data_IF_361366841817
#
_entry.id   IF_361366841817
#
_cell.length_a   1.000
_cell.length_b   1.000
_cell.length_c   1.000
_cell.angle_alpha   90.00
_cell.angle_beta   90.00
_cell.angle_gamma   90.00
#
_symmetry.space_group_name_H-M   'P 1'
#
loop_
_entity.id
_entity.type
_entity.pdbx_description
1 polymer ?
#
# COMPACT_ATOMS: atom_id res chain seq x y z
N UNK A 1 -26.02 0.70 -8.90
CA UNK A 1 -25.21 2.01 -8.03
C UNK A 1 -24.06 1.57 -7.69
N UNK A 2 -23.31 0.26 -7.59
CA UNK A 2 -22.60 -0.35 -7.29
C UNK A 2 -20.96 0.86 -8.07
N UNK A 3 -21.22 0.27 -9.04
CA UNK A 3 -20.36 0.19 -10.02
C UNK A 3 -19.87 1.86 -10.57
N UNK A 4 -20.64 2.98 -10.00
CA UNK A 4 -20.15 4.79 -9.98
C UNK A 4 -19.59 4.77 -9.34
N UNK A 5 -19.20 4.14 -8.29
CA UNK A 5 -18.79 4.74 -6.89
C UNK A 5 -17.52 3.74 -7.04
N UNK A 6 -16.99 2.95 -7.82
CA UNK A 6 -15.79 1.60 -8.28
C UNK A 6 -15.20 2.59 -8.64
N UNK A 7 -16.23 3.18 -10.03
CA UNK A 7 -14.67 3.83 -11.23
C UNK A 7 -14.44 4.88 -10.69
N UNK A 8 -15.23 5.81 -9.82
CA UNK A 8 -14.56 6.93 -9.14
C UNK A 8 -13.47 6.39 -8.29
N UNK A 9 -13.74 5.61 -7.19
CA UNK A 9 -12.78 5.51 -6.44
C UNK A 9 -11.22 5.02 -7.02
N UNK A 10 -11.84 4.57 -8.23
CA UNK A 10 -10.23 4.21 -9.11
C UNK A 10 -9.53 4.98 -9.45
N UNK A 11 -10.34 5.85 -10.44
CA UNK A 11 -10.00 6.85 -10.58
C UNK A 11 -9.09 7.91 -9.89
N UNK A 12 -9.63 8.46 -9.02
CA UNK A 12 -9.33 9.42 -8.32
C UNK A 12 -8.49 8.91 -7.37
N UNK A 13 -7.98 7.78 -7.21
CA UNK A 13 -6.85 7.22 -6.13
C UNK A 13 -5.39 7.31 -6.95
N UNK A 14 -5.56 7.80 -7.94
CA UNK A 14 -3.82 7.85 -8.30
C UNK A 14 -3.42 9.22 -7.31
N UNK A 15 -2.15 8.55 -6.83
CA UNK A 15 -1.43 9.73 -6.53
C UNK A 15 -0.86 11.02 -7.72
N UNK A 16 -0.59 10.57 -8.63
CA UNK A 16 -0.42 10.72 -9.58
C UNK A 16 -0.89 12.08 -10.91
N UNK A 17 -2.21 11.99 -10.28
CA UNK A 17 -3.52 12.71 -10.19
C UNK A 17 -4.27 12.63 -11.45
N UNK A 18 -5.01 13.12 -11.75
CA UNK A 18 -5.91 12.64 -12.95
C UNK A 18 -5.30 11.83 -14.62
N UNK A 19 -6.38 10.91 -14.78
CA UNK A 19 -5.81 10.75 -15.94
C UNK A 19 -6.96 11.77 -17.26
N UNK A 20 -5.98 12.25 -18.08
CA UNK A 20 -6.61 13.85 -18.56
C UNK A 20 -7.61 13.14 -19.45
N UNK A 21 -7.91 12.05 -19.77
CA UNK A 21 -8.75 11.51 -21.05
C UNK A 21 -10.03 10.96 -19.95
N UNK A 22 -10.12 11.01 -18.74
CA UNK A 22 -10.84 10.88 -17.80
C UNK A 22 -12.08 11.96 -17.79
N UNK A 23 -13.28 11.71 -18.18
CA UNK A 23 -14.42 12.78 -18.20
C UNK A 23 -15.30 12.24 -16.82
N UNK A 24 -15.19 12.84 -15.99
CA UNK A 24 -16.09 12.42 -14.75
C UNK A 24 -17.63 12.57 -15.08
N UNK A 25 -18.52 11.32 -14.89
CA UNK A 25 -20.08 11.61 -14.91
C UNK A 25 -20.72 12.04 -13.90
N UNK A 26 -21.37 13.53 -14.75
CA UNK A 26 -22.42 14.30 -13.68
C UNK A 26 -23.12 13.23 -12.05
N UNK A 27 -22.88 14.14 -11.23
CA UNK A 27 -24.10 13.84 -9.67
C UNK A 27 -24.73 14.94 -9.64
N UNK A 28 -26.23 14.39 -9.80
CA UNK A 28 -27.43 14.91 -9.30
C UNK A 28 -27.39 15.25 -7.50
N UNK A 29 -27.26 16.15 -7.74
CA UNK A 29 -27.37 16.83 -5.77
C UNK A 29 -27.84 15.91 -5.05
N UNK A 30 -29.12 15.36 -5.23
CA UNK A 30 -29.36 14.23 -4.55
C UNK A 30 -28.59 12.97 -4.53
N UNK A 31 -27.59 13.01 -5.27
CA UNK A 31 -26.88 11.98 -4.91
C UNK A 31 -25.29 12.52 -4.13
N UNK A 32 -25.64 13.71 -3.79
CA UNK A 32 -24.20 14.05 -2.40
C UNK A 32 -23.68 13.04 -1.34
N UNK A 33 -25.12 12.39 -1.07
CA UNK A 33 -24.52 11.44 0.20
C UNK A 33 -23.90 10.04 -0.63
N UNK A 34 -23.73 10.04 -1.89
CA UNK A 34 -22.37 9.17 -2.17
C UNK A 34 -21.38 9.90 -2.34
N UNK A 35 -21.16 11.04 -2.57
CA UNK A 35 -19.51 11.05 -2.48
C UNK A 35 -18.54 11.07 -1.14
N UNK A 36 -20.09 11.43 -0.07
CA UNK A 36 -19.72 11.27 0.81
C UNK A 36 -19.00 9.57 1.33
N UNK A 37 -19.80 8.61 0.80
CA UNK A 37 -19.67 7.13 0.80
C UNK A 37 -18.59 6.86 -0.04
N UNK A 38 -18.28 7.68 -0.85
CA UNK A 38 -16.75 7.43 -1.66
C UNK A 38 -15.31 7.78 -1.08
N UNK A 39 -15.68 8.86 0.26
CA UNK A 39 -14.83 9.25 0.68
C UNK A 39 -14.37 7.92 1.94
N UNK A 40 -15.46 7.45 2.54
CA UNK A 40 -15.23 6.47 3.38
C UNK A 40 -15.32 5.39 2.37
N UNK A 41 -15.30 4.79 1.16
CA UNK A 41 -14.60 3.94 0.47
C UNK A 41 -13.33 4.04 0.41
N UNK A 42 -12.32 5.39 -0.10
CA UNK A 42 -11.08 5.67 -0.05
C UNK A 42 -10.79 5.70 1.04
N UNK A 43 -10.97 5.95 2.61
CA UNK A 43 -11.00 5.97 3.69
C UNK A 43 -10.33 4.18 4.11
N UNK A 44 -11.17 3.24 3.45
CA UNK A 44 -11.33 1.75 3.90
C UNK A 44 -10.18 0.99 2.82
N UNK A 45 -9.97 1.89 1.59
CA UNK A 45 -8.71 1.49 0.61
C UNK A 45 -7.32 1.94 1.12
N UNK A 46 -7.17 2.84 2.22
CA UNK A 46 -6.14 3.62 2.24
C UNK A 46 -5.73 4.61 1.45
N UNK A 47 -7.08 5.07 0.22
CA UNK A 47 -6.63 6.22 -1.01
C UNK A 47 -7.24 7.52 -0.45
N UNK A 48 -7.28 8.08 0.78
CA UNK A 48 -7.73 9.32 0.59
C UNK A 48 -7.20 10.23 0.48
N UNK A 49 -5.64 10.59 0.48
CA UNK A 49 -5.11 11.48 0.14
C UNK A 49 -5.06 11.97 -1.22
N UNK A 50 -5.25 10.91 -2.13
CA UNK A 50 -5.59 11.35 -3.37
C UNK A 50 -6.46 11.22 -4.13
N UNK A 51 -7.68 10.89 -3.29
CA UNK A 51 -9.23 10.62 -3.67
C UNK A 51 -8.97 12.44 -3.43
N UNK A 52 -8.91 12.57 -2.10
CA UNK A 52 -9.03 14.35 -2.03
C UNK A 52 -8.83 15.21 -2.63
N UNK A 53 -7.30 14.82 -2.96
CA UNK A 53 -6.78 16.10 -3.81
C UNK A 53 -7.91 15.92 -5.14
N UNK A 54 -7.85 14.67 -5.69
CA UNK A 54 -8.16 14.57 -7.55
C UNK A 54 -9.60 15.12 -7.36
N UNK A 55 -10.34 14.62 -6.21
CA UNK A 55 -11.89 15.47 -6.53
C UNK A 55 -11.75 16.61 -6.33
N UNK A 56 -11.06 17.19 -5.55
CA UNK A 56 -10.81 18.71 -4.98
C UNK A 56 -10.48 19.45 -6.30
N UNK A 57 -9.78 18.73 -6.97
CA UNK A 57 -9.46 18.98 -8.31
C UNK A 57 -10.58 19.08 -9.44
N UNK A 58 -11.36 17.84 -9.44
CA UNK A 58 -11.91 17.82 -10.37
C UNK A 58 -13.89 18.98 -10.00
N UNK A 59 -13.93 18.68 -8.50
CA UNK A 59 -15.17 19.68 -8.69
C UNK A 59 -14.35 21.79 -8.49
N UNK A 60 -13.43 22.20 -8.52
CA UNK A 60 -13.15 23.48 -9.41
C UNK A 60 -13.19 23.46 -10.82
N UNK A 61 -12.60 22.73 -11.38
CA UNK A 61 -11.68 22.42 -13.23
C UNK A 61 -13.39 22.03 -13.72
N UNK A 62 -14.42 21.96 -13.69
CA UNK A 62 -15.68 21.72 -14.23
C UNK A 62 -16.67 21.82 -13.19
N UNK A 63 -16.75 22.93 -12.11
CA UNK A 63 -18.20 23.02 -11.52
C UNK A 63 -19.38 22.96 -11.51
N UNK A 64 -19.75 23.65 -12.97
CA UNK A 64 -21.33 23.80 -13.35
C UNK A 64 -21.89 21.95 -14.40
N UNK A 65 -20.59 21.47 -14.63
CA UNK A 65 -21.30 20.22 -15.33
C UNK A 65 -21.15 18.68 -14.31
N UNK A 66 -20.73 18.98 -13.42
CA UNK A 66 -20.38 17.65 -12.45
C UNK A 66 -21.69 17.55 -11.48
N UNK A 67 -21.89 18.83 -11.34
CA UNK A 67 -22.98 18.83 -9.87
C UNK A 67 -24.01 19.18 -10.29
N UNK A 68 -25.37 18.39 -10.49
CA UNK A 68 -26.67 18.89 -11.51
C UNK A 68 -27.82 19.24 -10.46
N UNK A 69 -28.24 20.13 -10.39
CA UNK A 69 -29.06 20.34 -9.58
C UNK A 69 -29.79 22.27 -9.07
N UNK A 70 -30.73 22.57 -8.33
CA UNK A 70 -30.75 24.20 -8.23
C UNK A 70 -29.57 24.96 -8.25
N UNK A 71 -29.43 26.08 -8.67
CA UNK A 71 -27.78 26.93 -8.81
C UNK A 71 -27.65 27.09 -7.13
N UNK A 72 -28.78 27.57 -6.57
CA UNK A 72 -28.15 27.71 -5.23
C UNK A 72 -27.89 27.13 -4.14
N UNK A 73 -28.09 25.84 -4.22
CA UNK A 73 -27.60 24.44 -3.67
C UNK A 73 -26.70 23.65 -3.84
N UNK A 74 -26.37 23.99 -5.18
CA UNK A 74 -24.83 23.11 -5.62
C UNK A 74 -23.63 23.56 -4.87
N UNK A 75 -23.25 24.97 -4.98
CA UNK A 75 -22.10 25.60 -3.94
C UNK A 75 -21.87 25.43 -2.52
N UNK A 76 -23.24 25.39 -1.59
CA UNK A 76 -22.75 24.67 -0.65
C UNK A 76 -22.55 23.55 -0.09
N UNK A 77 -23.45 22.80 -1.15
CA UNK A 77 -23.15 21.02 -1.44
C UNK A 77 -21.47 20.82 -1.27
N UNK A 78 -21.16 21.50 -2.46
CA UNK A 78 -19.65 21.70 -2.56
C UNK A 78 -18.62 21.75 -1.45
N UNK A 79 -19.00 22.96 -0.80
CA UNK A 79 -17.94 23.44 0.57
C UNK A 79 -18.38 22.52 1.19
N UNK A 80 -19.48 22.07 1.36
CA UNK A 80 -19.43 21.21 3.00
C UNK A 80 -18.91 19.32 2.40
N UNK A 81 -18.75 19.47 0.90
CA UNK A 81 -18.03 17.96 0.59
C UNK A 81 -16.75 18.04 1.00
N UNK A 82 -16.26 19.26 0.19
CA UNK A 82 -14.55 19.93 0.39
C UNK A 82 -14.40 19.93 2.02
N UNK A 83 -14.65 20.31 2.47
CA UNK A 83 -15.19 20.64 4.20
C UNK A 83 -14.87 19.49 4.88
N UNK A 84 -16.06 18.25 4.96
CA UNK A 84 -15.38 17.11 5.36
C UNK A 84 -14.58 16.41 4.60
N UNK A 85 -13.69 16.53 3.16
CA UNK A 85 -12.66 15.59 2.68
C UNK A 85 -11.31 16.26 3.48
N UNK A 86 -10.86 17.58 3.18
CA UNK A 86 -10.29 18.34 4.34
C UNK A 86 -10.06 17.52 5.67
N UNK A 87 -10.88 17.62 6.05
CA UNK A 87 -11.05 16.95 7.72
C UNK A 87 -10.18 15.97 8.07
N UNK A 88 -10.93 14.88 6.98
CA UNK A 88 -10.24 13.73 6.93
C UNK A 88 -9.40 13.06 6.71
N UNK A 89 -8.73 14.31 5.59
CA UNK A 89 -7.25 14.47 5.04
C UNK A 89 -6.39 14.92 6.18
N UNK A 90 -6.55 16.12 6.63
CA UNK A 90 -5.89 16.49 8.12
C UNK A 90 -5.26 15.38 8.58
N UNK A 91 -6.87 14.75 9.48
CA UNK A 91 -6.51 13.71 10.44
C UNK A 91 -5.37 12.71 10.20
N UNK A 92 -5.60 12.00 8.55
CA UNK A 92 -4.49 11.39 7.73
C UNK A 92 -2.97 11.36 8.19
N UNK A 93 -3.21 12.75 7.73
CA UNK A 93 -1.44 13.55 7.74
C UNK A 93 -1.26 13.57 9.16
N UNK A 94 -2.02 14.35 10.37
CA UNK A 94 -1.15 14.17 11.58
C UNK A 94 -0.82 12.82 12.73
N UNK A 95 -1.24 11.90 12.11
CA UNK A 95 -0.73 10.86 12.28
C UNK A 95 -0.04 10.17 11.06
N UNK A 96 0.26 10.24 10.57
CA UNK A 96 1.58 10.06 9.39
C UNK A 96 2.55 11.17 9.77
N UNK A 97 2.76 12.24 10.49
CA UNK A 97 3.97 13.10 10.49
C UNK A 97 4.00 12.29 12.03
N UNK A 98 2.92 12.10 13.24
CA UNK A 98 3.99 10.89 14.40
C UNK A 98 4.34 9.93 13.99
N UNK A 99 3.98 9.18 13.19
CA UNK A 99 4.59 8.24 12.74
C UNK A 99 6.04 7.78 11.71
N UNK A 100 5.99 9.18 11.38
CA UNK A 100 7.30 9.35 10.75
C UNK A 100 8.07 9.90 11.69
N UNK A 101 7.92 10.49 12.58
CA UNK A 101 9.04 11.27 13.78
C UNK A 101 9.49 10.15 14.70
N UNK A 102 8.47 9.03 15.14
CA UNK A 102 9.14 7.73 15.31
C UNK A 102 9.62 6.90 14.90
N UNK A 103 9.57 6.87 13.79
CA UNK A 103 10.18 6.61 12.59
C UNK A 103 11.86 6.34 12.83
N UNK A 104 11.69 8.00 12.22
CA UNK A 104 13.17 8.69 12.36
C UNK A 104 13.83 8.47 13.66
N UNK A 105 12.87 8.59 15.19
CA UNK A 105 13.88 8.47 16.04
C UNK A 105 14.59 7.03 16.59
N UNK A 106 13.41 6.36 16.23
CA UNK A 106 13.81 4.37 16.18
C UNK A 106 14.88 4.51 15.18
N UNK A 107 15.40 4.85 14.23
CA UNK A 107 16.00 4.74 13.11
C UNK A 107 17.73 5.46 12.89
N UNK A 108 17.76 6.84 14.08
CA UNK A 108 18.71 7.28 14.92
C UNK A 108 19.54 6.55 15.82
N UNK A 109 18.24 5.92 16.68
CA UNK A 109 18.75 5.27 17.84
C UNK A 109 19.43 4.07 17.09
N UNK A 110 18.87 3.45 16.12
CA UNK A 110 19.31 1.88 16.33
C UNK A 110 20.48 2.31 14.72
N UNK A 111 20.49 3.29 14.26
CA UNK A 111 22.22 3.06 13.90
C UNK A 111 23.09 3.55 14.84
N UNK A 112 22.66 4.37 15.89
CA UNK A 112 23.97 4.40 16.88
C UNK A 112 24.23 3.60 17.65
N UNK A 113 23.33 2.48 17.79
CA UNK A 113 23.71 1.19 18.31
C UNK A 113 24.36 0.08 17.03
N UNK A 114 24.81 0.16 15.97
CA UNK A 114 25.21 -0.15 14.88
C UNK A 114 24.41 -1.45 14.32
N UNK A 115 22.78 -1.31 14.31
CA UNK A 115 21.81 -2.12 14.01
C UNK A 115 21.49 -2.17 12.80
N UNK A 116 21.44 -3.17 12.17
CA UNK A 116 20.74 -3.58 10.69
C UNK A 116 19.87 -3.27 11.14
N UNK A 117 19.08 -2.07 10.97
CA UNK A 117 17.52 -1.91 11.07
C UNK A 117 17.18 -1.01 9.44
N UNK A 118 15.71 -1.49 8.76
CA UNK A 118 15.74 -0.51 7.70
C UNK A 118 14.49 -0.02 7.78
N UNK A 119 13.63 0.94 7.64
CA UNK A 119 12.04 1.14 7.17
C UNK A 119 11.42 0.80 6.23
N UNK A 120 10.10 -0.08 5.98
CA UNK A 120 10.27 -0.47 5.31
C UNK A 120 8.58 0.01 5.31
N UNK A 121 7.76 -0.17 3.82
CA UNK A 121 6.71 0.47 3.55
C UNK A 121 6.07 1.98 4.38
N UNK A 122 5.03 1.72 4.68
CA UNK A 122 4.64 3.43 5.39
C UNK A 122 5.04 4.26 5.18
N UNK A 123 5.83 4.73 5.88
CA UNK A 123 6.78 6.25 6.01
C UNK A 123 7.97 6.27 4.54
N UNK A 124 8.67 4.81 4.57
CA UNK A 124 9.53 4.94 3.74
C UNK A 124 8.86 4.90 2.10
N UNK A 125 7.47 4.55 1.74
CA UNK A 125 7.20 4.76 0.43
C UNK A 125 6.55 5.55 0.20
N UNK A 126 5.64 6.39 1.16
CA UNK A 126 5.43 8.00 1.44
C UNK A 126 6.62 9.01 0.60
N UNK A 127 7.94 8.88 1.19
CA UNK A 127 8.96 9.51 1.25
C UNK A 127 9.57 9.51 -0.47
N UNK A 128 9.84 8.07 -0.71
CA UNK A 128 10.19 7.53 -1.85
C UNK A 128 9.61 7.91 -2.98
N UNK A 129 8.07 6.92 -3.09
CA UNK A 129 7.25 7.01 -4.07
C UNK A 129 6.06 8.44 -4.31
N UNK A 130 5.97 8.59 -3.24
CA UNK A 130 4.75 9.61 -3.05
C UNK A 130 5.08 11.18 -2.75
N UNK A 131 6.23 11.89 -2.68
CA UNK A 131 6.51 13.12 -2.78
C UNK A 131 6.00 13.37 -1.49
N UNK A 132 5.86 12.98 -0.68
CA UNK A 132 5.64 12.92 0.79
C UNK A 132 4.53 12.52 1.30
N UNK A 133 4.95 12.41 3.07
CA UNK A 133 3.90 12.15 3.96
C UNK A 133 2.17 12.26 3.80
N UNK A 134 2.35 13.20 3.32
CA UNK A 134 0.40 13.97 2.96
C UNK A 134 -0.21 13.11 1.81
N UNK A 135 0.82 12.30 1.16
CA UNK A 135 -0.02 11.66 0.13
C UNK A 135 -0.28 10.39 -0.12
N UNK A 136 0.26 9.70 1.21
CA UNK A 136 -0.07 8.36 1.10
C UNK A 136 -0.33 7.93 3.07
N UNK A 137 -1.53 7.20 3.04
CA UNK A 137 -1.97 6.91 4.31
C UNK A 137 -0.87 5.75 4.93
N UNK A 138 -0.60 5.85 6.23
CA UNK A 138 -0.04 4.69 6.94
C UNK A 138 -0.45 5.02 8.56
N UNK A 139 -0.78 3.97 9.60
CA UNK A 139 -1.16 3.54 10.43
C UNK A 139 -0.25 2.81 11.55
N UNK A 140 0.70 2.48 10.84
CA UNK A 140 1.93 1.75 12.38
C UNK A 140 3.60 2.14 11.41
N UNK A 141 4.46 1.82 12.35
CA UNK A 141 6.04 1.69 11.64
C UNK A 141 6.28 0.50 11.01
N UNK A 142 6.91 0.33 10.40
CA UNK A 142 7.20 -1.03 9.92
C UNK A 142 8.70 -1.33 9.84
N UNK A 143 9.43 -1.97 10.62
CA UNK A 143 10.56 -2.18 10.60
C UNK A 143 11.42 -3.72 10.10
N UNK A 144 11.80 -3.53 9.32
CA UNK A 144 12.62 -5.12 8.60
C UNK A 144 14.14 -4.97 9.33
N UNK A 145 14.58 -6.08 10.10
CA UNK A 145 15.71 -6.14 10.70
C UNK A 145 16.47 -7.70 9.94
N UNK A 146 17.74 -7.70 10.52
CA UNK A 146 18.31 -9.28 10.83
C UNK A 146 18.04 -9.97 12.50
N UNK A 147 17.59 -11.05 12.06
CA UNK A 147 17.19 -11.84 13.58
C UNK A 147 18.25 -11.58 14.39
N UNK A 148 19.03 -11.65 14.28
CA UNK A 148 20.39 -11.94 15.39
C UNK A 148 20.38 -9.95 15.65
N UNK A 149 19.39 -8.92 15.47
CA UNK A 149 19.63 -8.05 15.89
C UNK A 149 18.22 -7.50 16.98
N UNK A 150 17.38 -8.51 16.68
CA UNK A 150 16.12 -8.28 17.40
C UNK A 150 16.36 -7.57 18.82
N UNK A 151 17.15 -8.84 19.47
CA UNK A 151 16.88 -8.46 21.46
C UNK A 151 17.29 -7.30 21.48
N UNK A 152 18.61 -6.40 20.52
CA UNK A 152 19.12 -5.57 20.93
C UNK A 152 18.41 -3.73 20.47
N UNK A 153 17.24 -4.17 19.41
CA UNK A 153 16.26 -3.31 19.18
C UNK A 153 15.27 -3.31 20.01
N UNK A 154 14.73 -4.63 20.68
CA UNK A 154 14.20 -4.74 21.39
C UNK A 154 14.26 -3.93 22.81
N UNK A 155 15.33 -3.75 23.19
CA UNK A 155 15.86 -3.04 24.59
C UNK A 155 15.80 -1.26 23.87
N UNK A 156 16.05 -0.73 22.87
CA UNK A 156 15.88 0.52 22.28
C UNK A 156 14.63 0.74 22.21
N UNK A 157 13.65 -0.05 21.79
CA UNK A 157 12.13 -0.12 21.94
C UNK A 157 11.52 -0.20 23.18
N UNK A 158 12.23 -0.94 24.27
CA UNK A 158 11.89 -0.67 25.52
C UNK A 158 12.06 0.57 26.31
N UNK A 159 13.38 1.30 26.22
CA UNK A 159 13.94 2.49 26.93
C UNK A 159 13.29 3.62 26.34
N UNK A 160 12.31 3.39 24.69
CA UNK A 160 11.65 4.87 24.58
C UNK A 160 9.95 4.66 25.06
N UNK A 161 9.87 3.48 25.59
CA UNK A 161 8.55 3.28 26.33
C UNK A 161 7.46 2.18 25.60
N UNK A 162 8.30 1.76 24.62
CA UNK A 162 7.51 0.35 23.93
C UNK A 162 7.34 -0.31 24.44
N UNK A 163 6.44 -0.71 24.90
CA UNK A 163 5.68 -2.30 25.70
C UNK A 163 5.48 -3.73 24.31
N UNK A 164 5.96 -4.83 24.34
CA UNK A 164 5.95 -5.72 23.56
C UNK A 164 5.27 -6.74 24.18
N UNK A 165 3.90 -6.80 23.51
CA UNK A 165 2.83 -7.91 24.13
C UNK A 165 3.25 -9.34 23.37
N UNK A 166 4.35 -9.69 22.75
CA UNK A 166 4.22 -10.87 22.17
C UNK A 166 6.20 -10.90 22.32
N UNK A 167 6.23 -12.52 22.76
CA UNK A 167 7.62 -13.10 23.15
C UNK A 167 8.39 -12.71 22.25
N UNK A 168 9.76 -12.47 22.32
CA UNK A 168 11.11 -12.54 21.59
C UNK A 168 10.72 -13.46 20.07
N UNK A 169 11.50 -12.96 19.24
CA UNK A 169 11.17 -13.96 17.57
C UNK A 169 12.63 -15.49 17.77
N UNK A 170 12.52 -15.63 18.68
CA UNK A 170 13.32 -16.79 18.93
C UNK A 170 13.12 -17.98 17.81
N UNK A 171 12.10 -18.36 17.41
CA UNK A 171 11.31 -19.10 16.73
C UNK A 171 11.66 -18.80 15.15
N UNK A 172 11.89 -19.76 14.29
CA UNK A 172 12.12 -19.78 12.97
C UNK A 172 10.61 -19.56 12.01
N UNK A 173 9.48 -20.11 13.16
CA UNK A 173 8.56 -19.64 12.51
C UNK A 173 7.93 -18.74 12.60
N UNK A 174 8.12 -17.81 13.87
CA UNK A 174 7.63 -16.06 13.77
C UNK A 174 8.18 -15.23 13.17
N UNK A 175 7.82 -14.13 12.44
CA UNK A 175 8.87 -13.22 11.44
C UNK A 175 8.18 -11.79 12.46
N UNK A 176 7.25 -12.09 12.76
CA UNK A 176 7.18 -10.22 13.19
C UNK A 176 6.89 -10.40 14.37
N UNK A 177 7.25 -9.11 15.78
CA UNK A 177 6.58 -8.64 16.77
C UNK A 177 5.93 -7.23 16.83
N UNK A 178 5.72 -7.39 17.76
CA UNK A 178 4.50 -5.66 17.67
C UNK A 178 4.73 -5.31 18.99
N UNK A 179 5.18 -3.75 18.88
CA UNK A 179 5.21 -2.82 19.53
C UNK A 179 4.62 -1.81 20.27
N UNK A 180 3.52 -1.59 20.75
CA UNK A 180 2.80 -0.45 21.28
C UNK A 180 3.36 0.27 22.20
N UNK A 181 3.02 1.86 21.85
CA UNK A 181 3.02 2.95 22.93
C UNK A 181 1.85 3.60 22.86
N UNK A 182 1.59 4.24 24.17
CA UNK A 182 0.40 5.39 24.19
C UNK A 182 1.04 7.06 23.59
N UNK A 183 0.00 7.61 23.24
CA UNK A 183 0.65 8.90 22.46
C UNK A 183 -0.47 10.05 22.65
N UNK A 184 -0.50 11.04 23.16
CA UNK A 184 -1.25 11.86 23.30
C UNK A 184 -2.27 12.12 22.36
N UNK A 185 -1.86 12.30 21.35
CA UNK A 185 -2.38 13.09 20.12
C UNK A 185 -2.70 11.65 18.95
N UNK A 186 -2.20 10.64 18.83
CA UNK A 186 -2.27 9.71 17.91
C UNK A 186 -2.81 8.50 18.18
N UNK A 187 -3.34 8.48 19.68
CA UNK A 187 -3.64 7.08 20.56
C UNK A 187 -2.79 6.35 20.26
N UNK A 188 -2.66 5.15 19.85
CA UNK A 188 -1.52 4.15 20.15
C UNK A 188 -0.68 3.86 19.07
N UNK A 189 0.63 4.36 19.22
CA UNK A 189 1.86 3.72 18.35
C UNK A 189 2.01 2.85 17.79
N UNK A 190 1.73 2.09 17.14
CA UNK A 190 2.24 0.28 16.31
C UNK A 190 4.02 0.48 15.81
N UNK A 191 4.35 -0.12 16.27
CA UNK A 191 5.75 -0.69 15.47
C UNK A 191 5.56 -2.09 15.63
N UNK A 192 5.89 -2.48 14.21
CA UNK A 192 5.95 -3.86 13.72
C UNK A 192 7.42 -4.33 12.84
N UNK A 193 8.33 -5.04 13.94
CA UNK A 193 9.33 -5.96 13.59
C UNK A 193 9.34 -7.07 12.80
N UNK A 194 9.76 -6.72 11.84
CA UNK A 194 9.97 -7.91 11.24
C UNK A 194 11.40 -8.05 10.55
N UNK A 195 11.44 -9.92 10.76
CA UNK A 195 12.72 -10.61 10.34
C UNK A 195 12.80 -11.37 8.94
N UNK A 196 11.41 -11.33 8.46
CA UNK A 196 11.08 -11.72 7.41
C UNK A 196 9.71 -11.07 6.50
N UNK A 197 9.51 -10.39 5.08
CA UNK A 197 8.26 -9.88 5.17
C UNK A 197 6.99 -10.74 4.82
N UNK A 198 7.32 -12.31 4.44
CA UNK A 198 6.35 -13.29 4.42
C UNK A 198 5.73 -13.87 5.71
N UNK A 199 5.40 -13.67 6.50
CA UNK A 199 4.73 -13.92 7.90
C UNK A 199 3.92 -15.40 7.68
N UNK A 200 3.64 -16.09 6.49
CA UNK A 200 2.74 -17.28 6.67
C UNK A 200 4.27 -18.34 5.98
N UNK A 201 4.37 -19.55 7.06
CA UNK A 201 5.14 -20.60 7.11
C UNK A 201 5.26 -21.27 5.61
N UNK A 202 4.40 -21.38 5.12
CA UNK A 202 4.34 -22.27 4.00
C UNK A 202 3.92 -21.06 2.96
N UNK A 203 3.81 -20.01 2.87
CA UNK A 203 4.36 -19.48 1.81
C UNK A 203 6.36 -18.75 1.80
N UNK A 204 6.97 -19.17 2.89
CA UNK A 204 7.84 -18.58 3.20
C UNK A 204 9.27 -19.76 2.85
N UNK A 205 8.29 -21.08 2.19
CA UNK A 205 9.16 -21.89 1.49
C UNK A 205 9.20 -21.50 0.33
N UNK A 206 8.85 -20.92 -0.47
CA UNK A 206 9.04 -20.77 -1.93
C UNK A 206 9.17 -19.06 -2.32
N UNK A 207 8.89 -17.95 -1.23
CA UNK A 207 9.23 -16.44 -1.33
C UNK A 207 9.87 -16.47 0.68
N UNK A 208 10.76 -15.00 0.04
CA UNK A 208 11.30 -14.39 1.39
C UNK A 208 11.88 -13.25 0.90
N UNK A 209 11.41 -12.29 1.76
CA UNK A 209 12.58 -11.36 1.73
C UNK A 209 12.74 -10.93 3.05
N UNK A 210 14.40 -10.91 3.31
CA UNK A 210 14.71 -10.44 4.64
C UNK A 210 15.46 -9.09 4.47
N UNK A 211 15.95 -8.30 5.66
CA UNK A 211 16.85 -7.60 5.14
C UNK A 211 18.24 -6.74 4.72
N UNK A 212 19.09 -8.30 4.47
CA UNK A 212 19.75 -8.74 3.39
C UNK A 212 19.63 -8.35 1.93
N UNK A 213 18.66 -9.39 2.01
CA UNK A 213 17.66 -9.11 0.26
C UNK A 213 17.43 -8.02 -0.04
N UNK A 214 16.66 -7.12 1.37
CA UNK A 214 16.02 -6.10 0.77
C UNK A 214 17.03 -4.76 0.94
N UNK A 215 18.14 -4.60 1.59
CA UNK A 215 19.03 -3.18 1.83
C UNK A 215 20.52 -4.29 1.06
N UNK A 216 20.95 -3.50 0.13
CA UNK A 216 21.93 -3.73 -1.03
C UNK A 216 23.19 -2.60 -0.20
N UNK A 217 23.87 -2.69 0.01
CA UNK A 217 25.10 -1.80 0.53
C UNK A 217 26.23 -1.41 -0.82
N UNK A 218 26.18 -2.52 -1.32
CA UNK A 218 26.61 -2.66 -2.97
C UNK A 218 26.23 -1.19 -3.49
N UNK A 219 24.88 -1.23 -3.62
CA UNK A 219 23.50 -0.17 -4.50
C UNK A 219 23.44 1.05 -3.84
N UNK A 220 24.17 1.10 -2.53
CA UNK A 220 24.23 2.32 -1.86
C UNK A 220 22.74 2.34 -1.12
N UNK A 221 22.24 0.87 -0.64
CA UNK A 221 21.37 0.60 0.35
C UNK A 221 20.16 0.07 -0.69
N UNK A 222 18.64 0.36 -0.36
CA UNK A 222 17.52 0.25 -0.61
C UNK A 222 16.53 0.42 -2.22
N UNK A 223 16.98 -0.02 -2.51
CA UNK A 223 16.50 0.46 -4.37
C UNK A 223 15.19 0.74 -4.95
N UNK A 224 15.14 1.18 -6.02
CA UNK A 224 13.52 0.96 -6.55
C UNK A 224 12.76 -0.41 -6.57
N UNK A 225 13.93 -1.27 -7.02
CA UNK A 225 13.38 -2.66 -7.37
C UNK A 225 13.12 -3.07 -6.09
N UNK A 226 14.05 -3.43 -4.58
CA UNK A 226 13.51 -3.69 -4.12
C UNK A 226 12.24 -3.54 -3.19
N UNK A 227 12.15 -2.09 -3.13
CA UNK A 227 10.82 -1.65 -2.73
C UNK A 227 9.47 -2.20 -3.48
N UNK A 228 9.30 -2.21 -4.99
CA UNK A 228 8.51 -3.22 -5.62
C UNK A 228 8.39 -4.21 -5.19
N UNK A 229 9.28 -5.68 -5.12
CA UNK A 229 9.22 -6.40 -4.58
C UNK A 229 8.79 -6.42 -3.01
N UNK A 230 9.28 -5.29 -2.39
CA UNK A 230 8.68 -5.49 -1.21
C UNK A 230 7.07 -5.17 -1.24
N UNK A 231 6.75 -4.25 -1.68
CA UNK A 231 5.11 -4.22 -2.23
C UNK A 231 4.43 -5.06 -2.78
N UNK A 232 4.86 -6.11 -3.43
CA UNK A 232 4.21 -6.84 -4.35
C UNK A 232 3.98 -7.85 -3.43
N UNK A 233 5.33 -8.63 -2.56
CA UNK A 233 4.59 -9.43 -1.39
C UNK A 233 4.41 -9.12 -0.30
N UNK A 234 3.94 -7.74 -0.07
CA UNK A 234 3.29 -7.21 1.20
C UNK A 234 1.71 -7.13 0.74
N UNK A 235 1.70 -6.63 0.01
CA UNK A 235 -0.18 -6.78 -1.14
C UNK A 235 -0.67 -8.60 -1.17
N UNK A 236 0.34 -9.41 -1.77
CA UNK A 236 0.07 -10.46 -1.93
C UNK A 236 -0.06 -11.58 -0.79
N UNK A 237 0.88 -11.70 0.09
CA UNK A 237 1.02 -12.91 0.74
C UNK A 237 0.49 -12.17 2.24
N UNK A 238 0.55 -10.96 2.69
CA UNK A 238 -0.11 -10.55 4.46
C UNK A 238 -1.91 -9.97 3.96
N UNK A 239 -1.73 -9.52 2.86
CA UNK A 239 -3.64 -9.19 2.60
C UNK A 239 -4.27 -9.43 1.47
N UNK A 240 -3.68 -10.55 0.46
CA UNK A 240 -4.50 -10.79 -0.91
C UNK A 240 -4.96 -9.61 -1.66
N UNK A 241 -4.33 -8.29 -1.96
CA UNK A 241 -4.62 -7.63 -2.91
C UNK A 241 -6.28 -6.70 -1.94
N UNK A 242 -6.20 -6.67 -0.57
CA UNK A 242 -7.84 -6.41 -0.35
C UNK A 242 -7.87 -5.24 -0.09
N UNK A 243 -7.13 -4.18 -0.10
CA UNK A 243 -7.29 -2.93 -0.93
C UNK A 243 -6.28 -2.42 -1.80
N UNK A 244 -7.09 -0.88 -2.76
CA UNK A 244 -6.63 -0.49 -3.48
C UNK A 244 -4.79 0.17 -2.92
N UNK A 245 -4.73 0.21 -2.05
CA UNK A 245 -3.33 0.60 -1.82
C UNK A 245 -2.25 -0.24 -2.20
N UNK A 246 -2.54 -1.51 -2.04
CA UNK A 246 -1.24 -2.24 -2.42
C UNK A 246 -0.63 -2.01 -4.08
N UNK A 247 -2.44 -2.25 -4.61
CA UNK A 247 -2.08 -2.03 -6.06
C UNK A 247 -1.48 -0.32 -6.16
N UNK A 248 -1.70 0.78 -5.76
CA UNK A 248 -1.06 2.08 -5.89
C UNK A 248 0.21 1.63 -5.31
N UNK A 249 0.70 1.44 -4.21
CA UNK A 249 1.85 1.01 -3.91
C UNK A 249 2.89 0.30 -4.81
N UNK A 250 2.42 -0.33 -5.59
CA UNK A 250 3.08 -1.06 -7.00
C UNK A 250 3.13 0.01 -7.91
N UNK A 251 2.15 0.71 -8.25
CA UNK A 251 2.13 2.09 -9.16
C UNK A 251 3.03 3.23 -9.31
N UNK A 252 3.10 3.36 -7.61
CA UNK A 252 3.97 4.73 -7.54
C UNK A 252 5.25 4.38 -7.18
N UNK A 253 6.04 2.84 -6.86
CA UNK A 253 7.16 2.72 -7.25
C UNK A 253 7.86 2.24 -8.72
N UNK A 254 6.96 1.80 -9.15
CA UNK A 254 6.71 1.40 -10.83
C UNK A 254 7.17 2.45 -11.39
N UNK A 255 7.09 4.27 -11.33
CA UNK A 255 7.60 5.14 -11.82
C UNK A 255 8.55 5.46 -11.38
N UNK A 256 9.46 5.14 -10.48
CA UNK A 256 10.94 5.25 -10.07
C UNK A 256 11.81 5.50 -11.27
N UNK A 257 11.67 5.01 -12.01
CA UNK A 257 12.91 4.13 -13.53
C UNK A 257 13.53 3.13 -12.88
N UNK A 258 12.91 2.22 -12.57
CA UNK A 258 12.97 0.92 -12.39
C UNK A 258 14.38 0.07 -13.34
N UNK A 259 15.67 -0.45 -13.00
CA UNK A 259 16.30 -1.35 -13.68
C UNK A 259 15.89 -2.70 -14.23
N UNK A 260 15.10 -3.13 -15.16
CA UNK A 260 14.28 -4.75 -14.84
C UNK A 260 15.37 -5.64 -14.99
N UNK A 261 16.19 -5.60 -15.71
CA UNK A 261 17.33 -6.91 -15.29
C UNK A 261 17.55 -7.04 -13.19
N UNK A 262 18.06 -6.09 -12.70
CA UNK A 262 17.49 -6.07 -11.61
C UNK A 262 16.30 -6.81 -11.04
N UNK A 263 15.23 -5.77 -11.08
CA UNK A 263 13.83 -6.23 -10.81
C UNK A 263 13.52 -8.26 -11.00
N UNK A 264 13.68 -8.70 -12.18
CA UNK A 264 13.93 -9.57 -12.58
C UNK A 264 14.56 -10.22 -11.96
N UNK A 265 16.08 -10.43 -11.82
CA UNK A 265 17.00 -11.19 -10.79
C UNK A 265 16.23 -11.12 -9.20
N UNK A 266 16.01 -9.83 -8.71
CA UNK A 266 15.40 -9.90 -7.28
C UNK A 266 14.09 -10.80 -6.96
N UNK A 267 13.42 -10.81 -8.19
CA UNK A 267 12.05 -11.22 -8.09
C UNK A 267 12.38 -12.76 -8.18
N UNK A 268 13.21 -13.77 -8.73
CA UNK A 268 13.66 -14.96 -8.91
C UNK A 268 14.20 -14.72 -7.76
N UNK A 269 15.18 -14.38 -6.99
CA UNK A 269 15.44 -14.91 -5.72
C UNK A 269 14.87 -14.53 -4.59
N UNK A 270 14.20 -13.69 -4.41
CA UNK A 270 12.85 -13.72 -3.29
C UNK A 270 11.76 -14.95 -4.29
N UNK A 271 11.45 -15.22 -4.88
CA UNK A 271 10.24 -16.26 -5.21
C UNK A 271 9.08 -15.23 -5.65
N UNK A 272 9.37 -13.73 -5.76
CA UNK A 272 8.19 -12.94 -5.75
C UNK A 272 7.89 -13.14 -7.07
N UNK A 273 8.00 -13.63 -7.75
CA UNK A 273 7.30 -13.27 -9.72
C UNK A 273 6.08 -13.31 -9.70
N UNK A 274 5.30 -14.19 -9.11
CA UNK A 274 3.73 -13.98 -9.86
C UNK A 274 3.14 -12.85 -8.91
N UNK A 275 3.44 -12.73 -7.20
CA UNK A 275 3.33 -11.34 -6.56
C UNK A 275 3.47 -10.52 -7.46
N UNK A 276 4.63 -9.94 -7.93
CA UNK A 276 5.16 -9.06 -8.60
C UNK A 276 4.43 -8.77 -10.16
N UNK A 277 4.22 -9.83 -10.89
CA UNK A 277 3.26 -10.06 -11.60
C UNK A 277 1.65 -9.14 -11.48
N UNK A 278 1.44 -9.98 -10.57
CA UNK A 278 0.18 -9.58 -10.01
C UNK A 278 -0.17 -8.00 -10.11
N UNK A 279 0.44 -7.67 -9.14
CA UNK A 279 0.91 -6.42 -9.25
C UNK A 279 0.83 -4.90 -10.01
N UNK A 280 1.85 -5.54 -10.86
CA UNK A 280 2.03 -4.66 -11.95
C UNK A 280 0.63 -5.10 -13.04
N UNK A 281 0.13 -5.73 -13.24
CA UNK A 281 -0.78 -6.25 -14.26
C UNK A 281 -2.24 -5.51 -13.79
N UNK A 282 -2.45 -5.26 -12.01
CA UNK A 282 -3.49 -4.35 -11.52
C UNK A 282 -3.08 -3.01 -11.86
N UNK A 283 -1.95 -2.68 -11.50
CA UNK A 283 -1.44 -1.25 -11.87
C UNK A 283 -1.60 -1.21 -12.81
N UNK A 284 -1.22 -1.82 -14.36
CA UNK A 284 -1.39 -1.65 -15.51
C UNK A 284 -3.43 -1.64 -15.67
N UNK A 285 -3.78 -2.30 -15.48
CA UNK A 285 -5.30 -2.48 -15.80
C UNK A 285 -6.26 -1.21 -14.88
N UNK A 286 -5.97 -1.12 -14.04
CA UNK A 286 -6.96 -0.10 -12.74
C UNK A 286 -6.42 1.13 -13.15
N UNK A 287 -5.54 1.65 -13.42
CA UNK A 287 -4.54 3.14 -13.87
C UNK A 287 -4.04 3.11 -15.37
N UNK A 288 -4.03 2.24 -16.26
CA UNK A 288 -3.70 2.32 -17.46
C UNK A 288 -2.05 2.77 -17.25
N UNK A 289 -1.24 2.41 -16.18
CA UNK A 289 0.26 2.94 -16.35
C UNK A 289 1.23 1.76 -17.45
N UNK A 290 1.80 3.14 -18.40
CA UNK A 290 2.68 2.22 -18.96
C UNK A 290 3.95 1.13 -18.60
N UNK A 291 4.68 2.34 -17.27
CA UNK A 291 6.08 1.36 -16.69
C UNK A 291 5.50 0.34 -16.19
N UNK A 292 4.06 -0.08 -15.88
CA UNK A 292 3.93 -0.73 -14.90
C UNK A 292 3.59 -2.26 -16.29
N UNK A 293 2.90 -1.83 -16.88
CA UNK A 293 2.81 -2.82 -18.22
C UNK A 293 4.43 -3.43 -18.77
N UNK A 294 5.17 -2.11 -18.86
CA UNK A 294 6.30 -2.54 -19.51
C UNK A 294 6.67 -3.42 -18.13
N UNK A 295 7.66 -3.01 -17.13
CA UNK A 295 8.05 -4.14 -16.05
C UNK A 295 6.96 -5.32 -15.78
N UNK A 296 6.12 -5.55 -15.90
CA UNK A 296 5.12 -6.45 -16.57
C UNK A 296 5.51 -7.44 -17.06
N UNK A 297 5.94 -7.03 -18.87
CA UNK A 297 6.55 -7.70 -19.86
C UNK A 297 7.82 -8.23 -19.59
N UNK A 298 8.78 -7.50 -18.81
CA UNK A 298 9.80 -8.10 -18.75
C UNK A 298 10.10 -9.38 -17.73
N UNK A 299 8.89 -9.39 -16.87
CA UNK A 299 8.78 -10.75 -16.09
C UNK A 299 8.27 -12.00 -16.79
N UNK A 300 7.73 -11.99 -18.07
CA UNK A 300 7.50 -13.47 -18.50
C UNK A 300 8.48 -14.22 -18.94
N UNK A 301 8.23 -15.23 -19.39
CA UNK A 301 6.75 -16.07 -19.06
C UNK A 301 6.69 -16.23 -17.70
N UNK A 302 4.82 -16.03 -17.20
CA UNK A 302 5.00 -16.38 -15.38
C UNK A 302 4.68 -16.94 -15.64
N UNK A 303 4.56 -18.58 -14.48
CA UNK A 303 3.82 -19.13 -14.46
C UNK A 303 2.46 -18.86 -14.03
N UNK A 304 1.91 -19.99 -14.50
CA UNK A 304 0.01 -20.12 -13.94
C UNK A 304 -0.95 -18.33 -14.17
N UNK A 305 -0.28 -17.38 -14.95
CA UNK A 305 -0.48 -16.13 -15.17
C UNK A 305 -1.81 -16.08 -15.60
N UNK A 306 -2.65 -17.32 -16.61
CA UNK A 306 -3.69 -17.02 -16.61
C UNK A 306 -4.72 -17.52 -16.01
N UNK A 307 -4.56 -18.30 -14.87
CA UNK A 307 -5.07 -18.98 -13.75
C UNK A 307 -5.24 -17.57 -12.87
N UNK A 308 -4.13 -16.56 -12.60
CA UNK A 308 -4.06 -16.17 -11.76
C UNK A 308 -4.99 -14.64 -11.96
N UNK A 309 -4.90 -14.11 -13.15
CA UNK A 309 -6.21 -13.32 -14.34
C UNK A 309 -6.94 -13.70 -14.05
N UNK A 310 -7.75 -14.70 -13.89
CA UNK A 310 -9.19 -15.05 -13.65
C UNK A 310 -9.28 -15.31 -12.47
N UNK A 311 -8.65 -15.08 -10.88
CA UNK A 311 -8.90 -15.46 -9.67
C UNK A 311 -8.50 -13.64 -9.54
N UNK A 312 -7.80 -13.07 -9.74
CA UNK A 312 -7.41 -11.65 -8.71
C UNK A 312 -7.94 -10.94 -10.24
N UNK A 313 -8.91 -10.31 -10.16
CA UNK A 313 -9.38 -8.83 -11.50
C UNK A 313 -9.45 -7.51 -10.77
N UNK A 314 -9.11 -6.78 -11.10
CA UNK A 314 -9.21 -5.38 -10.91
C UNK A 314 -10.71 -5.09 -10.24
N UNK A 315 -11.58 -5.50 -10.47
CA UNK A 315 -12.81 -5.92 -9.63
C UNK A 315 -13.14 -6.02 -8.52
N UNK A 316 -12.08 -7.14 -8.28
CA UNK A 316 -12.13 -8.11 -7.03
C UNK A 316 -11.43 -6.48 -6.50
N UNK A 317 -10.44 -6.14 -6.34
CA UNK A 317 -9.79 -5.56 -5.47
C UNK A 317 -10.58 -4.16 -5.61
N UNK A 318 -11.17 -3.75 -6.39
CA UNK A 318 -11.92 -2.31 -6.21
C UNK A 318 -13.09 -2.63 -5.12
N UNK A 319 -13.86 -3.60 -5.54
CA UNK A 319 -15.26 -4.30 -4.69
C UNK A 319 -14.39 -5.08 -3.54
N UNK A 320 -13.49 -4.85 -2.44
CA UNK A 320 -13.05 -5.31 -1.84
C UNK A 320 -13.32 -5.63 -0.56
N UNK A 321 -13.80 -4.00 -0.40
CA UNK A 321 -14.03 -3.38 1.27
C UNK A 321 -15.90 -3.21 1.40
N UNK A 322 -16.56 -3.15 0.17
CA UNK A 322 -17.96 -3.26 -0.01
C UNK A 322 -18.95 -3.95 1.18
N UNK A 323 -19.92 -4.05 0.89
CA UNK A 323 -20.28 -4.83 2.53
C UNK A 323 -20.67 -6.55 1.87
N UNK A 324 -20.48 -7.06 0.49
CA UNK A 324 -20.28 -8.35 0.02
C UNK A 324 -19.20 -8.60 -0.28
N UNK A 325 -17.93 -8.17 0.50
CA UNK A 325 -16.75 -8.70 0.53
C UNK A 325 -16.69 -10.46 1.03
N UNK A 326 -17.21 -10.60 1.52
CA UNK A 326 -17.58 -12.16 2.06
C UNK A 326 -17.81 -13.37 0.86
N UNK A 327 -18.17 -12.70 -0.38
CA UNK A 327 -18.36 -13.27 -1.27
C UNK A 327 -16.90 -13.25 -2.04
N UNK A 328 -16.34 -12.55 -2.13
CA UNK A 328 -14.89 -12.38 -2.74
C UNK A 328 -13.95 -13.06 -1.68
N UNK A 329 -14.02 -13.73 -0.22
CA UNK A 329 -12.90 -14.81 0.08
C UNK A 329 -13.00 -15.63 -0.48
N UNK A 330 -13.41 -16.61 -1.13
CA UNK A 330 -13.05 -17.53 -1.57
C UNK A 330 -12.03 -17.81 -2.76
N UNK A 331 -12.49 -16.61 -3.81
CA UNK A 331 -11.33 -16.10 -4.96
C UNK A 331 -9.89 -15.87 -4.04
N UNK A 332 -10.26 -14.91 -3.40
CA UNK A 332 -8.68 -14.98 -2.38
C UNK A 332 -7.96 -15.86 -2.29
N UNK A 333 -8.35 -16.81 -1.33
CA UNK A 333 -8.20 -18.25 -0.45
C UNK A 333 -7.49 -18.82 -2.17
N UNK A 334 -7.84 -19.09 -3.13
CA UNK A 334 -7.07 -19.26 -4.59
C UNK A 334 -6.49 -19.15 -4.84
N UNK A 335 -6.29 -17.70 -4.65
CA UNK A 335 -4.93 -17.14 -4.98
C UNK A 335 -3.86 -16.91 -4.02
N UNK A 336 -4.30 -17.79 -3.21
CA UNK A 336 -3.44 -17.71 -1.93
C UNK A 336 -2.45 -19.46 -2.27
N UNK A 337 -3.98 -20.46 -2.93
CA UNK A 337 -3.23 -21.68 -2.90
C UNK A 337 -2.40 -21.38 -4.34
N UNK A 338 -2.71 -20.65 -4.82
CA UNK A 338 -2.07 -20.44 -6.05
C UNK A 338 -0.93 -20.08 -5.87
N UNK A 339 -0.44 -18.91 -4.69
CA UNK A 339 0.87 -18.76 -4.49
C UNK A 339 2.10 -19.75 -3.70
N UNK A 340 1.08 -20.71 -3.35
CA UNK A 340 2.21 -21.90 -2.60
C UNK A 340 2.16 -22.85 -3.71
N UNK A 341 1.58 -23.10 -5.21
CA UNK A 341 2.04 -23.77 -5.72
C UNK A 341 2.86 -23.46 -7.13
N UNK A 342 3.30 -21.58 -7.09
CA UNK A 342 4.53 -20.67 -8.16
C UNK A 342 5.48 -20.97 -7.46
N UNK A 343 6.38 -22.33 -8.23
CA UNK A 343 7.19 -22.01 -7.33
C UNK A 343 8.34 -20.86 -8.31
N UNK A 344 8.64 -19.71 -7.24
CA UNK A 344 8.97 -18.75 -8.01
C UNK A 344 10.53 -18.44 -8.28
N UNK A 345 11.15 -18.96 -8.00
CA UNK A 345 12.78 -20.00 -8.05
C UNK A 345 13.16 -20.73 -8.64
N UNK A 346 12.36 -21.26 -9.60
CA UNK A 346 12.45 -22.32 -10.78
C UNK A 346 12.45 -21.33 -12.31
#
# INVERSE_FOLDING_TARGET
>A
MTRKIEGWLARLSDPAGLNPNWLPQPFAIKEMPRLNHLLDEAGRHNVRPALVRNLGLVLRSAPDTLITGPPDAIEPAKSLLLARANELRLLDVARAVVLADTARDLLDLAAKAGLPVALVKGADFAQAAYGGLHNRTFTDVDLLIRRDAEPALGDVLAGLGFVSQEPPLRHASRTERKWTKAHPHAGTILVEVHTDMVHTPELRRHMSLTYDAYNDPAKGGVTPAARLIMAALHGATSHLFARLQYVVDGLMIARLGIDAKELAERAKLSGARLPLATALRLAAEIYGCPHSRELFDTLKPIPWSRVERRIMTAALVISSKGPQRWRLLPRRYLYRGLLQLADGRA
#
